data_IF_576541978975
#
_entry.id   IF_576541978975
#
_cell.length_a   1.000
_cell.length_b   1.000
_cell.length_c   1.000
_cell.angle_alpha   90.00
_cell.angle_beta   90.00
_cell.angle_gamma   90.00
#
_symmetry.space_group_name_H-M   'P 1'
#
loop_
_entity.id
_entity.type
_entity.pdbx_description
1 polymer ?
#
# COMPACT_ATOMS: atom_id res chain seq x y z
N UNK A 1 17.48 25.75 -8.01
CA UNK A 1 18.03 24.39 -8.04
C UNK A 1 17.11 23.88 -9.73
N UNK A 2 15.78 24.66 -9.72
CA UNK A 2 15.47 24.57 -11.49
C UNK A 2 16.69 25.09 -12.51
N UNK A 3 17.69 25.61 -12.54
CA UNK A 3 19.26 26.45 -12.86
C UNK A 3 19.72 25.26 -13.38
N UNK A 4 19.51 24.13 -11.97
CA UNK A 4 21.06 22.97 -11.75
C UNK A 4 20.37 22.00 -12.77
N UNK A 5 18.98 21.74 -13.01
CA UNK A 5 18.98 20.64 -13.59
C UNK A 5 18.48 20.75 -15.42
N UNK A 6 18.22 22.14 -15.41
CA UNK A 6 17.88 22.95 -16.86
C UNK A 6 19.30 23.74 -17.22
N UNK A 7 20.46 22.88 -17.08
CA UNK A 7 21.47 23.37 -17.65
C UNK A 7 21.46 22.79 -18.91
N UNK A 8 22.34 23.01 -19.99
CA UNK A 8 22.78 22.55 -21.44
C UNK A 8 24.02 21.40 -21.11
N UNK A 9 24.16 21.58 -20.21
CA UNK A 9 24.99 20.21 -19.64
C UNK A 9 24.49 18.96 -19.05
N UNK A 10 23.53 19.06 -18.76
CA UNK A 10 22.67 18.05 -17.79
C UNK A 10 21.63 17.14 -18.78
N UNK A 11 22.22 16.34 -19.29
CA UNK A 11 21.72 15.73 -20.11
C UNK A 11 20.89 14.48 -19.13
N UNK A 12 19.94 14.74 -19.93
CA UNK A 12 18.68 13.32 -19.14
C UNK A 12 19.16 11.97 -19.79
N UNK A 13 19.58 11.12 -18.70
CA UNK A 13 19.90 9.32 -19.77
C UNK A 13 18.35 8.82 -19.37
N UNK A 14 17.68 8.18 -20.45
CA UNK A 14 16.56 7.26 -20.14
C UNK A 14 17.12 5.65 -20.11
N UNK A 15 17.37 5.26 -18.65
CA UNK A 15 17.63 3.95 -18.58
C UNK A 15 16.78 2.90 -18.73
N UNK A 16 16.77 2.45 -19.91
CA UNK A 16 15.85 1.14 -19.82
C UNK A 16 17.18 0.15 -19.83
N UNK A 17 16.96 -0.69 -18.23
CA UNK A 17 17.52 -1.91 -18.18
C UNK A 17 17.41 -2.87 -19.10
N UNK A 18 18.96 -2.69 -19.88
CA UNK A 18 19.23 -4.35 -20.41
C UNK A 18 20.30 -4.96 -19.43
N UNK A 19 19.87 -6.28 -19.07
CA UNK A 19 20.80 -7.19 -17.92
C UNK A 19 21.03 -7.70 -19.83
N UNK A 20 23.15 -8.09 -19.83
CA UNK A 20 23.61 -8.71 -20.47
C UNK A 20 23.01 -9.86 -20.98
N UNK A 21 22.41 -10.39 -20.49
CA UNK A 21 21.96 -12.07 -20.61
C UNK A 21 20.92 -12.06 -21.80
N UNK A 22 20.38 -11.07 -22.73
CA UNK A 22 19.02 -11.06 -23.72
C UNK A 22 18.21 -11.69 -22.96
N UNK A 23 17.80 -11.96 -21.06
CA UNK A 23 16.20 -11.78 -20.94
C UNK A 23 15.81 -10.23 -20.38
N UNK A 24 14.76 -9.62 -20.85
CA UNK A 24 14.64 -8.39 -20.72
C UNK A 24 14.03 -8.41 -19.06
N UNK A 25 14.41 -8.20 -18.39
CA UNK A 25 14.69 -7.45 -17.06
C UNK A 25 13.52 -6.05 -17.50
N UNK A 26 12.52 -5.89 -16.95
CA UNK A 26 11.27 -5.54 -17.05
C UNK A 26 12.05 -4.20 -16.64
N UNK A 27 11.74 -2.94 -17.73
CA UNK A 27 12.62 -2.03 -17.67
C UNK A 27 11.97 -0.77 -16.44
N UNK A 28 13.07 -0.07 -15.66
CA UNK A 28 12.65 0.94 -14.97
C UNK A 28 12.92 2.14 -15.90
N UNK A 29 11.90 2.73 -15.82
CA UNK A 29 11.11 4.32 -17.00
C UNK A 29 11.50 5.29 -16.60
N UNK A 30 12.63 5.51 -15.54
CA UNK A 30 13.04 6.94 -14.98
C UNK A 30 13.69 7.76 -15.83
N UNK A 31 14.05 9.28 -16.25
CA UNK A 31 14.92 10.00 -16.56
C UNK A 31 15.85 10.08 -15.42
N UNK A 32 17.40 9.54 -15.29
CA UNK A 32 18.47 10.13 -14.43
C UNK A 32 19.35 10.73 -15.00
N UNK A 33 19.71 11.36 -13.98
CA UNK A 33 20.94 12.77 -14.58
C UNK A 33 22.01 12.75 -13.79
N UNK A 34 23.28 12.21 -13.41
CA UNK A 34 24.59 12.86 -13.02
C UNK A 34 25.23 14.30 -12.83
N UNK A 35 24.65 15.40 -12.28
CA UNK A 35 24.95 16.05 -12.16
C UNK A 35 25.89 16.23 -11.47
N UNK A 36 26.90 17.26 -11.63
CA UNK A 36 28.18 17.94 -11.29
C UNK A 36 28.05 18.82 -9.93
N UNK A 37 28.81 18.21 -8.81
CA UNK A 37 28.28 18.45 -7.01
C UNK A 37 28.94 20.12 -6.94
N UNK A 38 29.64 20.73 -7.72
CA UNK A 38 30.60 21.81 -7.55
C UNK A 38 29.62 23.34 -7.45
N UNK A 39 28.33 23.32 -8.20
CA UNK A 39 27.15 24.22 -8.57
C UNK A 39 26.43 24.39 -7.42
N UNK A 40 26.00 22.73 -6.78
CA UNK A 40 25.15 22.68 -5.25
C UNK A 40 26.33 22.88 -4.28
N UNK A 41 27.38 22.50 -3.98
CA UNK A 41 28.17 22.62 -3.15
C UNK A 41 28.26 24.67 -2.76
N UNK A 42 28.12 24.99 -3.86
CA UNK A 42 28.44 26.28 -3.59
C UNK A 42 26.99 27.47 -3.22
N UNK A 43 26.17 26.50 -2.79
CA UNK A 43 25.04 27.05 -2.39
C UNK A 43 24.40 26.88 -0.61
N UNK A 44 23.34 27.81 -0.50
CA UNK A 44 23.31 28.13 1.13
C UNK A 44 22.43 26.79 0.77
N UNK A 45 21.85 25.97 0.35
CA UNK A 45 20.51 24.51 0.53
C UNK A 45 22.21 23.61 0.87
N UNK A 46 23.32 23.45 -0.05
CA UNK A 46 24.21 22.66 0.61
C UNK A 46 25.02 22.78 2.16
N UNK A 47 24.80 24.02 2.96
CA UNK A 47 25.49 24.28 3.95
C UNK A 47 24.14 23.56 4.91
N UNK A 48 23.26 23.86 4.65
CA UNK A 48 22.02 23.36 5.56
C UNK A 48 21.97 21.89 5.83
N UNK A 49 22.03 21.36 4.30
CA UNK A 49 21.77 19.94 4.45
C UNK A 49 23.27 19.19 5.07
N UNK A 50 24.33 19.80 5.01
CA UNK A 50 25.58 18.92 5.17
C UNK A 50 25.29 19.38 7.06
N UNK A 51 24.86 20.55 7.33
CA UNK A 51 24.66 20.29 8.96
C UNK A 51 23.75 19.66 9.57
N UNK A 52 22.51 19.48 8.46
CA UNK A 52 21.73 18.65 9.38
C UNK A 52 22.13 17.14 8.93
N UNK A 53 22.52 16.45 8.36
CA UNK A 53 23.17 15.52 8.23
C UNK A 53 24.00 14.75 9.27
N UNK A 54 25.46 15.83 9.52
CA UNK A 54 26.13 15.85 10.67
C UNK A 54 25.01 15.50 12.16
N UNK A 55 24.17 16.50 12.49
CA UNK A 55 23.30 16.29 13.57
C UNK A 55 22.77 14.95 13.13
N UNK A 56 21.90 14.86 12.50
CA UNK A 56 21.09 13.40 12.56
C UNK A 56 21.69 12.30 13.06
N UNK A 57 23.22 12.31 11.83
CA UNK A 57 24.47 11.17 12.36
C UNK A 57 24.94 10.96 13.78
N UNK A 58 23.98 12.05 14.69
CA UNK A 58 24.43 12.28 16.04
C UNK A 58 26.34 12.78 15.86
N UNK A 59 27.00 13.46 14.89
CA UNK A 59 28.80 13.47 15.13
C UNK A 59 28.31 14.86 15.84
N UNK A 60 29.46 15.65 16.33
CA UNK A 60 29.87 16.88 16.52
C UNK A 60 30.26 17.38 15.55
N UNK A 61 29.50 18.45 14.88
CA UNK A 61 30.46 19.43 14.00
C UNK A 61 31.70 19.81 14.65
N UNK A 62 33.08 19.10 13.93
CA UNK A 62 34.05 19.84 14.32
C UNK A 62 35.12 20.49 13.15
N UNK A 63 34.25 20.44 12.29
CA UNK A 63 34.62 21.85 10.83
C UNK A 63 33.00 21.62 9.80
N UNK A 64 33.84 22.72 9.09
CA UNK A 64 32.76 22.95 7.91
C UNK A 64 32.84 21.78 6.73
N UNK A 65 33.84 20.91 7.12
CA UNK A 65 33.71 19.55 5.94
C UNK A 65 33.45 18.06 6.10
N UNK A 66 32.51 17.86 7.56
CA UNK A 66 32.31 16.80 7.96
C UNK A 66 31.15 15.78 7.02
N UNK A 67 31.11 16.63 6.22
CA UNK A 67 30.24 16.54 5.42
C UNK A 67 30.23 16.24 3.96
N UNK A 68 30.69 15.42 3.25
CA UNK A 68 31.27 15.04 1.49
C UNK A 68 30.24 14.68 0.84
N UNK A 69 30.28 14.82 -0.42
CA UNK A 69 28.87 14.41 -1.28
C UNK A 69 29.82 13.27 -1.89
N UNK A 70 29.51 11.90 -2.37
CA UNK A 70 29.94 11.14 -2.79
C UNK A 70 29.42 10.59 -4.30
N UNK A 71 27.94 10.68 -4.15
CA UNK A 71 27.51 11.33 -5.50
C UNK A 71 26.04 11.87 -6.02
N UNK A 72 25.69 12.68 -6.80
CA UNK A 72 24.15 13.15 -6.70
C UNK A 72 24.05 12.83 -7.97
N UNK A 73 22.42 12.76 -7.86
CA UNK A 73 21.67 12.00 -9.18
C UNK A 73 20.54 12.73 -9.00
N UNK A 74 20.23 13.36 -10.26
CA UNK A 74 18.72 14.10 -10.16
C UNK A 74 17.78 12.76 -10.72
N UNK A 75 16.63 12.70 -10.58
CA UNK A 75 15.83 11.23 -10.71
C UNK A 75 14.32 12.58 -11.53
N UNK A 76 13.20 12.30 -12.08
CA UNK A 76 12.49 12.24 -12.80
C UNK A 76 11.39 11.44 -12.97
N UNK A 77 10.82 11.19 -12.57
CA UNK A 77 9.60 9.74 -12.26
C UNK A 77 8.28 10.12 -13.05
N UNK A 78 7.97 9.33 -14.60
CA UNK A 78 6.85 9.87 -15.84
C UNK A 78 5.81 8.45 -15.48
N UNK A 79 6.29 7.41 -14.60
CA UNK A 79 5.14 6.17 -14.61
C UNK A 79 5.57 4.97 -14.78
N UNK A 80 6.64 4.79 -14.16
CA UNK A 80 7.29 3.26 -14.35
C UNK A 80 7.95 2.42 -12.68
N UNK A 81 7.94 1.10 -13.04
CA UNK A 81 8.39 0.17 -12.86
C UNK A 81 9.77 1.25 -11.79
N UNK A 82 9.37 0.90 -10.35
CA UNK A 82 11.16 1.65 -10.16
C UNK A 82 11.78 0.61 -9.37
N UNK A 83 12.88 -0.09 -9.32
CA UNK A 83 13.63 -1.11 -8.92
C UNK A 83 14.26 -0.29 -7.47
N UNK A 84 13.85 -0.77 -6.61
CA UNK A 84 14.39 -0.82 -5.58
C UNK A 84 15.99 -0.65 -5.20
N UNK A 85 16.78 0.35 -5.23
CA UNK A 85 17.71 0.31 -4.82
C UNK A 85 18.81 -0.29 -4.00
N UNK A 86 19.04 -1.38 -4.55
CA UNK A 86 20.40 -2.64 -3.77
C UNK A 86 21.21 -1.11 -3.11
N UNK A 87 21.25 -2.29 -1.70
CA UNK A 87 21.91 -1.25 -0.96
C UNK A 87 23.28 -0.76 -1.59
N UNK A 88 23.59 0.99 -1.71
CA UNK A 88 24.84 1.61 -2.09
C UNK A 88 25.41 1.35 -1.36
N UNK A 89 26.07 0.52 -0.86
CA UNK A 89 27.73 0.17 -0.70
C UNK A 89 28.67 0.73 -1.70
N UNK A 90 28.92 2.09 -2.08
CA UNK A 90 30.34 3.00 -1.87
C UNK A 90 31.20 2.14 -0.92
N UNK A 91 31.79 1.61 -1.44
CA UNK A 91 32.69 1.09 -0.78
C UNK A 91 33.70 1.67 0.26
N UNK A 92 32.89 2.14 1.16
CA UNK A 92 33.53 2.62 2.69
C UNK A 92 33.70 1.47 3.36
N UNK A 93 35.31 0.90 3.50
CA UNK A 93 35.75 0.18 3.75
C UNK A 93 35.35 -0.31 5.31
N UNK A 94 35.01 -1.54 5.58
CA UNK A 94 34.09 -1.92 6.77
C UNK A 94 34.39 -1.61 8.06
N UNK A 95 34.73 -0.99 8.32
CA UNK A 95 35.40 -0.38 9.33
C UNK A 95 34.26 0.63 10.14
N UNK A 96 33.48 1.22 9.44
CA UNK A 96 32.39 1.95 9.46
C UNK A 96 31.30 2.41 8.86
N UNK A 97 30.58 1.38 7.91
CA UNK A 97 28.96 1.63 7.31
C UNK A 97 28.27 3.19 8.22
N UNK A 98 27.95 3.08 9.13
CA UNK A 98 27.52 3.94 9.51
C UNK A 98 27.66 5.34 9.33
N UNK A 99 28.93 5.46 8.46
CA UNK A 99 29.38 7.27 8.52
C UNK A 99 28.23 7.65 6.93
N UNK A 100 28.01 6.59 5.70
CA UNK A 100 27.30 6.88 4.70
C UNK A 100 25.52 7.02 4.99
N UNK A 101 25.46 8.17 4.33
CA UNK A 101 24.30 8.27 4.78
C UNK A 101 23.42 9.09 2.98
N UNK A 102 21.76 8.91 2.88
CA UNK A 102 21.25 8.82 1.68
C UNK A 102 20.64 10.21 1.92
N UNK A 103 20.24 11.13 1.33
CA UNK A 103 19.73 12.81 1.12
C UNK A 103 18.83 12.19 0.12
N UNK A 104 17.25 12.65 0.01
CA UNK A 104 16.31 12.47 -0.79
C UNK A 104 15.61 14.28 -1.06
N UNK A 105 15.60 14.54 -1.34
CA UNK A 105 15.08 16.40 -1.26
C UNK A 105 13.97 16.05 -2.67
N UNK A 106 12.68 16.30 -2.19
CA UNK A 106 11.55 16.59 -3.52
C UNK A 106 11.92 17.62 -4.10
N UNK A 107 11.50 17.79 -5.24
CA UNK A 107 11.72 19.22 -6.19
C UNK A 107 10.04 19.04 -6.86
N UNK A 108 9.12 18.25 -6.14
CA UNK A 108 7.55 18.65 -6.63
C UNK A 108 7.05 20.29 -6.23
N UNK A 109 6.17 20.84 -7.43
CA UNK A 109 5.08 21.77 -7.00
C UNK A 109 3.88 21.21 -7.04
N UNK A 110 2.89 21.53 -6.30
CA UNK A 110 2.05 21.29 -5.80
C UNK A 110 1.40 19.56 -5.77
N UNK A 111 1.94 18.73 -4.71
CA UNK A 111 1.61 17.33 -4.83
C UNK A 111 0.85 17.25 -4.05
N UNK A 112 -0.32 16.86 -4.20
CA UNK A 112 -1.93 16.44 -3.43
C UNK A 112 -2.01 14.89 -3.12
N UNK A 113 -3.34 14.90 -2.18
CA UNK A 113 -4.00 13.48 -1.87
C UNK A 113 -4.10 13.10 -3.06
N UNK A 114 -3.82 11.78 -3.44
CA UNK A 114 -3.58 10.85 -4.42
C UNK A 114 -2.86 10.94 -5.57
N UNK A 115 -1.86 11.66 -5.32
CA UNK A 115 -0.78 12.35 -6.24
C UNK A 115 0.28 11.00 -5.95
N UNK A 116 0.43 10.07 -5.43
CA UNK A 116 1.40 8.95 -4.80
C UNK A 116 2.72 9.77 -4.94
N UNK A 117 3.74 8.57 -5.30
CA UNK A 117 4.83 8.97 -5.73
C UNK A 117 6.09 8.70 -4.44
N UNK A 118 5.33 8.24 -3.09
CA UNK A 118 6.24 7.86 -1.96
C UNK A 118 7.76 7.50 -1.83
N UNK A 119 8.15 7.86 -1.26
CA UNK A 119 9.90 7.74 -0.86
C UNK A 119 9.68 6.16 0.47
N UNK A 120 9.84 4.82 0.00
CA UNK A 120 9.21 3.76 0.99
C UNK A 120 11.19 3.30 1.05
N UNK A 121 11.06 3.36 2.50
CA UNK A 121 12.84 2.54 2.78
C UNK A 121 12.01 1.22 3.93
N UNK A 122 13.21 0.31 3.37
CA UNK A 122 13.06 -1.16 3.77
C UNK A 122 14.13 -1.41 5.03
N UNK A 123 14.06 -2.46 5.94
CA UNK A 123 14.78 -2.83 6.61
C UNK A 123 14.29 -4.37 6.56
N UNK A 124 15.33 -5.61 5.93
CA UNK A 124 14.78 -7.04 6.07
C UNK A 124 13.76 -7.03 5.12
N UNK A 125 13.28 -6.60 4.31
CA UNK A 125 12.29 -6.63 3.04
C UNK A 125 10.89 -6.07 3.88
N UNK A 126 10.93 -5.65 5.10
CA UNK A 126 9.80 -5.13 5.71
C UNK A 126 9.77 -3.34 5.63
N UNK A 127 8.78 -2.72 5.35
CA UNK A 127 9.20 -1.17 5.12
C UNK A 127 9.27 -0.52 6.64
N UNK A 128 10.20 -0.02 6.63
CA UNK A 128 10.38 0.87 8.02
C UNK A 128 10.03 2.28 7.79
N UNK A 129 9.72 2.83 7.12
CA UNK A 129 9.07 3.86 6.44
C UNK A 129 8.53 4.60 5.65
N UNK A 130 7.64 4.97 5.09
CA UNK A 130 7.13 5.80 3.97
C UNK A 130 7.06 6.96 4.24
N UNK A 131 7.08 7.56 2.81
CA UNK A 131 7.45 9.09 3.13
C UNK A 131 7.03 9.94 1.80
N UNK A 132 5.27 10.85 2.05
CA UNK A 132 4.95 11.32 0.89
C UNK A 132 5.91 12.24 0.62
N UNK A 133 6.04 13.29 -1.13
CA UNK A 133 6.28 13.85 -1.19
C UNK A 133 6.09 15.40 -0.83
N UNK A 134 6.76 16.39 -0.56
CA UNK A 134 6.02 17.67 -0.15
C UNK A 134 7.04 18.75 -1.12
N UNK A 135 6.96 19.78 -1.43
CA UNK A 135 7.79 20.98 -1.72
C UNK A 135 8.78 20.91 -1.30
N UNK A 136 10.46 21.13 -1.54
CA UNK A 136 11.54 20.62 -0.79
C UNK A 136 11.53 20.24 0.68
N UNK A 137 10.68 19.19 1.04
CA UNK A 137 10.78 17.59 1.79
C UNK A 137 12.31 17.25 1.77
N UNK A 138 13.35 16.70 2.82
CA UNK A 138 14.48 16.74 2.80
C UNK A 138 14.08 15.13 3.31
N UNK A 139 14.29 13.80 3.17
CA UNK A 139 14.58 12.67 3.55
C UNK A 139 15.76 11.95 4.02
N UNK A 140 16.39 11.84 4.99
CA UNK A 140 17.70 11.32 5.61
C UNK A 140 17.75 10.13 5.85
N UNK A 141 18.54 9.19 5.50
CA UNK A 141 18.59 7.40 6.08
C UNK A 141 19.89 7.10 5.85
N UNK A 142 20.42 6.12 6.78
CA UNK A 142 21.08 5.22 6.48
C UNK A 142 21.96 4.63 4.87
N UNK A 143 22.65 5.08 4.52
CA UNK A 143 22.35 4.26 2.76
C UNK A 143 22.91 2.52 3.25
N UNK A 144 22.89 1.71 4.19
CA UNK A 144 22.65 0.60 3.90
C UNK A 144 21.45 0.29 3.92
N UNK A 145 20.40 1.15 3.92
CA UNK A 145 18.88 0.51 3.85
C UNK A 145 18.15 0.90 2.89
N UNK A 146 17.76 -0.38 2.07
CA UNK A 146 16.64 -0.54 1.26
C UNK A 146 15.77 0.45 0.82
N UNK A 147 15.64 1.00 -0.60
CA UNK A 147 15.07 2.11 -0.54
C UNK A 147 14.40 2.25 -2.51
N UNK A 148 12.97 2.22 -2.07
CA UNK A 148 12.67 2.57 -3.96
C UNK A 148 11.68 3.95 -3.38
N UNK A 149 11.78 4.95 -4.21
CA UNK A 149 11.04 6.15 -5.01
C UNK A 149 9.77 5.69 -5.90
N UNK A 150 8.61 5.71 -5.41
CA UNK A 150 7.48 5.12 -6.26
C UNK A 150 7.29 6.05 -7.48
N UNK A 151 6.60 5.77 -8.35
CA UNK A 151 5.68 6.82 -9.48
C UNK A 151 4.66 7.54 -9.24
N UNK A 152 4.58 8.22 -9.38
CA UNK A 152 3.30 9.18 -8.96
C UNK A 152 2.36 8.38 -10.04
N UNK A 153 1.25 8.76 -9.53
CA UNK A 153 -0.43 8.30 -10.08
C UNK A 153 -0.16 8.22 -11.58
N UNK A 154 -1.02 7.17 -12.08
CA UNK A 154 -0.70 6.83 -13.89
C UNK A 154 -1.70 7.99 -14.35
N UNK A 155 -2.81 8.82 -13.83
CA UNK A 155 -3.52 9.87 -14.37
C UNK A 155 -2.94 11.21 -14.25
N UNK A 156 -1.92 11.13 -12.97
CA UNK A 156 -1.15 12.62 -12.56
C UNK A 156 -0.84 12.97 -13.84
N UNK A 157 -0.53 14.16 -14.68
CA UNK A 157 0.20 15.03 -15.68
C UNK A 157 1.67 15.12 -15.30
N UNK A 158 1.75 16.17 -13.70
CA UNK A 158 2.76 16.60 -13.22
C UNK A 158 3.49 15.01 -13.08
N UNK A 159 5.27 15.45 -13.02
CA UNK A 159 6.51 14.60 -12.89
C UNK A 159 7.01 14.71 -11.41
N UNK A 160 7.38 13.88 -11.15
CA UNK A 160 7.86 13.30 -10.13
C UNK A 160 9.40 14.16 -10.04
N UNK A 161 9.54 15.05 -9.66
CA UNK A 161 11.26 15.37 -9.86
C UNK A 161 11.97 15.36 -8.18
N UNK A 162 13.21 14.54 -8.22
CA UNK A 162 13.91 14.07 -6.84
C UNK A 162 15.46 14.63 -7.30
N UNK A 163 16.16 15.02 -6.29
CA UNK A 163 17.73 15.06 -5.80
C UNK A 163 17.82 13.83 -4.91
N UNK A 164 18.63 13.08 -5.32
CA UNK A 164 19.30 11.77 -4.51
C UNK A 164 20.90 12.14 -4.27
N UNK A 165 21.12 12.47 -2.86
CA UNK A 165 22.45 12.54 -2.10
C UNK A 165 22.94 11.12 -2.01
N UNK A 166 24.23 10.45 -1.95
CA UNK A 166 24.74 9.60 -1.44
C UNK A 166 26.25 10.46 -0.58
N UNK A 167 26.02 10.81 0.63
CA UNK A 167 26.91 11.41 1.59
C UNK A 167 27.56 10.65 2.24
N UNK A 168 29.05 11.15 2.65
CA UNK A 168 29.86 10.55 3.69
C UNK A 168 30.05 11.73 4.49
N UNK A 169 29.56 10.98 5.71
CA UNK A 169 29.58 11.92 7.26
C UNK A 169 30.95 11.69 7.85
N UNK A 170 32.27 12.40 7.50
CA UNK A 170 33.37 11.29 8.17
C UNK A 170 34.19 12.65 9.20
N UNK A 171 34.99 12.21 9.93
CA UNK A 171 36.23 13.78 10.27
C UNK A 171 37.11 13.38 9.52
N UNK A 172 37.22 12.59 8.66
CA UNK A 172 38.69 12.52 8.00
C UNK A 172 38.01 12.25 6.50
N UNK A 173 39.16 12.84 5.63
CA UNK A 173 39.33 13.08 4.17
C UNK A 173 39.80 11.24 3.56
N UNK A 174 38.60 11.13 3.92
CA UNK A 174 39.50 9.77 3.02
C UNK A 174 39.05 9.73 1.76
N UNK A 175 40.57 8.93 0.97
CA UNK A 175 39.50 8.72 -1.06
C UNK A 175 38.55 7.41 -1.34
N UNK A 176 37.92 7.93 -1.98
CA UNK A 176 37.06 6.38 -2.14
C UNK A 176 37.43 6.63 -3.66
N UNK A 177 37.25 5.17 -4.02
CA UNK A 177 37.48 4.44 -5.21
C UNK A 177 35.78 3.93 -5.77
N UNK A 178 35.41 3.83 -6.62
CA UNK A 178 33.83 3.03 -6.60
C UNK A 178 33.63 1.59 -7.37
N UNK A 179 33.50 1.10 -6.41
CA UNK A 179 33.18 -0.53 -6.93
C UNK A 179 31.83 -1.11 -7.08
N UNK A 180 31.46 -1.63 -7.87
CA UNK A 180 30.34 -2.03 -8.39
C UNK A 180 30.26 -3.77 -7.60
N UNK A 181 29.52 -4.54 -7.14
CA UNK A 181 29.72 -5.76 -6.99
C UNK A 181 28.20 -6.08 -7.07
N UNK A 182 27.93 -6.44 -8.49
CA UNK A 182 26.88 -7.87 -8.52
C UNK A 182 26.62 -8.94 -8.33
N UNK A 183 25.92 -9.30 -7.05
CA UNK A 183 25.34 -10.48 -6.66
C UNK A 183 24.23 -11.16 -7.20
N UNK A 184 24.41 -12.28 -8.56
CA UNK A 184 23.46 -13.01 -8.99
C UNK A 184 23.02 -14.08 -7.89
N UNK A 185 21.32 -13.84 -7.97
CA UNK A 185 20.70 -14.80 -7.84
C UNK A 185 19.56 -15.12 -8.25
N UNK A 186 19.67 -16.69 -8.75
CA UNK A 186 18.78 -17.71 -9.35
C UNK A 186 17.62 -17.89 -8.63
N UNK A 187 16.40 -17.62 -9.09
CA UNK A 187 15.25 -17.91 -8.46
C UNK A 187 14.92 -19.22 -9.67
N UNK A 188 14.41 -20.50 -9.10
CA UNK A 188 13.40 -21.36 -10.21
C UNK A 188 12.89 -21.51 -9.47
N UNK A 189 11.31 -21.95 -10.47
CA UNK A 189 10.04 -21.90 -10.15
C UNK A 189 9.69 -23.31 -10.02
N UNK A 190 9.06 -24.42 -9.23
CA UNK A 190 8.55 -25.58 -9.57
C UNK A 190 7.31 -25.31 -8.28
N UNK A 191 6.19 -26.00 -8.36
CA UNK A 191 5.29 -26.51 -8.86
C UNK A 191 3.88 -26.94 -8.64
N UNK A 192 2.87 -26.63 -8.80
CA UNK A 192 1.26 -26.44 -8.73
C UNK A 192 0.51 -27.34 -8.28
N UNK A 193 0.35 -28.26 -7.06
CA UNK A 193 -1.28 -29.51 -7.37
C UNK A 193 -2.59 -28.48 -7.50
N UNK A 194 -3.13 -29.38 -7.95
CA UNK A 194 -4.63 -28.83 -8.63
C UNK A 194 -5.37 -29.67 -7.17
N UNK A 195 -5.98 -28.61 -6.06
CA UNK A 195 -7.23 -29.33 -5.36
C UNK A 195 -8.35 -28.49 -5.74
N UNK A 196 -9.39 -28.75 -5.89
CA UNK A 196 -10.77 -28.59 -5.01
C UNK A 196 -11.48 -27.72 -4.26
N UNK A 197 -12.39 -27.24 -4.42
CA UNK A 197 -12.56 -25.57 -3.41
C UNK A 197 -13.14 -26.36 -2.43
N UNK A 198 -13.09 -24.91 -1.29
CA UNK A 198 -13.68 -25.15 0.09
C UNK A 198 -15.04 -25.54 -0.23
N UNK A 199 -15.73 -26.73 -0.35
CA UNK A 199 -17.08 -26.90 0.11
C UNK A 199 -17.16 -27.59 1.61
N UNK A 200 -18.58 -26.90 2.25
CA UNK A 200 -19.20 -27.33 3.69
C UNK A 200 -18.93 -28.57 4.01
N UNK A 201 -17.85 -29.80 3.67
CA UNK A 201 -17.18 -30.62 4.01
C UNK A 201 -16.16 -30.75 4.05
N UNK A 202 -14.97 -29.94 4.60
CA UNK A 202 -13.88 -30.12 5.03
C UNK A 202 -13.51 -29.28 6.57
N UNK A 203 -14.64 -28.89 6.72
CA UNK A 203 -14.72 -28.69 8.48
C UNK A 203 -14.48 -30.15 9.52
N UNK A 204 -13.92 -30.65 9.54
CA UNK A 204 -13.46 -31.69 10.53
C UNK A 204 -12.12 -31.04 11.33
N UNK A 205 -11.71 -29.74 11.16
CA UNK A 205 -10.76 -29.48 12.42
C UNK A 205 -11.76 -29.26 13.68
N UNK A 206 -11.64 -29.95 14.78
CA UNK A 206 -12.74 -30.01 15.93
C UNK A 206 -12.68 -28.72 16.24
N UNK A 207 -13.81 -28.07 16.67
CA UNK A 207 -13.01 -26.64 16.96
C UNK A 207 -12.46 -26.13 17.67
N UNK A 208 -11.95 -27.08 18.67
CA UNK A 208 -10.64 -27.17 19.53
C UNK A 208 -9.26 -26.55 18.98
N UNK A 209 -9.10 -26.95 17.72
CA UNK A 209 -7.56 -26.66 17.23
C UNK A 209 -7.80 -24.59 17.60
N UNK A 210 -9.00 -24.07 16.53
CA UNK A 210 -8.63 -22.98 16.64
C UNK A 210 -8.84 -21.79 17.90
N UNK A 211 -9.31 -22.80 18.98
CA UNK A 211 -9.58 -21.70 20.15
C UNK A 211 -8.13 -22.14 20.91
N UNK A 212 -6.91 -22.78 20.26
CA UNK A 212 -5.85 -23.11 20.89
C UNK A 212 -4.52 -21.84 20.80
N UNK A 213 -4.94 -21.45 19.54
CA UNK A 213 -3.91 -20.48 18.87
C UNK A 213 -3.74 -19.33 19.62
N UNK A 214 -2.35 -18.89 20.19
CA UNK A 214 -1.93 -17.54 20.93
C UNK A 214 -1.41 -16.98 19.63
N UNK A 215 -2.13 -16.17 19.24
CA UNK A 215 -2.40 -15.11 18.25
C UNK A 215 -0.95 -13.93 18.39
N UNK A 216 -0.38 -14.09 19.49
CA UNK A 216 0.81 -12.79 20.19
C UNK A 216 1.73 -13.84 19.13
N UNK A 217 1.98 -14.81 19.18
CA UNK A 217 3.39 -15.37 18.26
C UNK A 217 3.49 -14.96 17.08
N UNK A 218 2.24 -14.28 16.71
CA UNK A 218 1.65 -14.15 15.01
C UNK A 218 1.86 -12.77 15.21
N UNK A 219 2.03 -11.99 15.87
CA UNK A 219 2.09 -10.78 15.91
C UNK A 219 3.53 -10.14 15.02
N UNK A 220 3.55 -9.51 13.97
CA UNK A 220 4.84 -8.79 13.18
C UNK A 220 4.78 -7.42 13.88
N UNK A 221 3.31 -6.34 13.62
CA UNK A 221 3.68 -5.13 13.63
C UNK A 221 2.78 -4.59 14.51
N UNK A 222 2.46 -3.94 15.13
CA UNK A 222 1.82 -2.83 15.69
C UNK A 222 2.05 -1.78 16.02
N UNK A 223 1.09 -0.67 15.59
CA UNK A 223 1.07 0.49 15.47
C UNK A 223 0.04 1.69 16.17
N UNK A 224 -0.08 2.36 17.17
CA UNK A 224 -0.98 2.88 17.04
C UNK A 224 -0.69 4.68 16.61
N UNK A 225 -1.57 5.13 16.40
CA UNK A 225 -2.48 6.43 15.43
C UNK A 225 -1.93 7.56 16.59
N UNK A 226 -1.71 9.06 16.56
CA UNK A 226 -1.79 9.80 17.29
C UNK A 226 -3.42 9.70 17.77
N UNK A 227 -4.46 9.72 17.59
CA UNK A 227 -5.75 9.71 18.11
C UNK A 227 -6.26 8.39 18.73
N UNK A 228 -5.07 7.43 18.67
CA UNK A 228 -5.25 6.18 19.65
C UNK A 228 -5.93 4.82 19.07
N UNK A 229 -5.63 4.92 17.27
CA UNK A 229 -6.22 4.13 16.90
C UNK A 229 -5.56 2.89 16.82
N UNK A 230 -5.66 1.49 16.52
CA UNK A 230 -4.73 0.53 16.31
C UNK A 230 -4.34 -0.10 15.07
N UNK A 231 -3.54 -0.16 14.31
CA UNK A 231 -2.89 -1.06 13.13
C UNK A 231 -2.26 -2.24 13.90
N UNK A 232 -2.45 -3.59 13.24
CA UNK A 232 -2.35 -4.77 13.73
C UNK A 232 -2.25 -5.51 13.09
N UNK A 233 -0.83 -6.14 12.71
CA UNK A 233 -0.46 -6.93 11.70
C UNK A 233 0.07 -8.49 11.85
N UNK A 234 -0.58 -9.51 11.54
CA UNK A 234 -0.07 -11.01 12.07
C UNK A 234 0.53 -11.32 10.32
N UNK A 235 1.71 -12.00 10.88
CA UNK A 235 2.22 -13.14 9.60
C UNK A 235 2.23 -14.37 9.72
N UNK A 236 1.88 -15.36 8.81
CA UNK A 236 1.87 -16.65 9.18
C UNK A 236 0.77 -17.43 9.65
N UNK A 237 -0.21 -16.50 9.99
CA UNK A 237 -1.24 -17.23 10.83
C UNK A 237 -2.55 -18.00 10.33
N UNK A 238 -2.39 -17.63 9.20
CA UNK A 238 -3.66 -18.79 8.03
C UNK A 238 -2.62 -19.96 7.41
N UNK A 239 -3.12 -21.26 7.57
CA UNK A 239 -2.81 -22.24 7.13
C UNK A 239 -2.72 -22.07 5.47
N UNK A 240 -1.36 -22.38 5.27
CA UNK A 240 -1.29 -22.26 3.68
C UNK A 240 -2.66 -22.87 2.58
N UNK A 241 -2.64 -24.28 3.27
CA UNK A 241 -4.28 -24.90 2.65
C UNK A 241 -5.30 -24.20 2.30
N UNK A 242 -5.93 -23.21 3.47
CA UNK A 242 -6.47 -22.06 3.22
C UNK A 242 -6.43 -21.47 2.30
N UNK A 243 -5.57 -20.77 2.97
CA UNK A 243 -4.86 -19.38 2.33
C UNK A 243 -4.70 -19.70 0.30
N UNK A 244 -4.27 -20.68 0.09
CA UNK A 244 -4.14 -21.48 -1.43
C UNK A 244 -5.47 -21.41 -1.88
N UNK A 245 -6.58 -22.21 -1.24
CA UNK A 245 -8.11 -22.06 -1.29
C UNK A 245 -8.60 -20.95 -1.68
N UNK A 246 -8.56 -19.91 -0.87
CA UNK A 246 -8.65 -18.80 -0.96
C UNK A 246 -8.49 -18.10 -2.31
N UNK A 247 -7.16 -17.86 -2.70
CA UNK A 247 -6.58 -17.77 -3.57
C UNK A 247 -7.03 -18.46 -5.07
N UNK A 248 -7.45 -19.31 -5.11
CA UNK A 248 -8.14 -20.37 -6.29
C UNK A 248 -9.10 -19.76 -6.29
N UNK A 249 -10.15 -19.32 -5.19
CA UNK A 249 -11.12 -18.47 -5.54
C UNK A 249 -11.65 -17.40 -5.86
N UNK A 250 -10.25 -16.42 -6.04
CA UNK A 250 -9.87 -15.34 -6.25
C UNK A 250 -9.88 -15.13 -7.72
N UNK A 251 -8.80 -15.96 -7.81
CA UNK A 251 -8.16 -16.26 -9.17
C UNK A 251 -9.41 -16.51 -10.10
N UNK A 252 -10.28 -17.44 -9.91
CA UNK A 252 -11.48 -18.13 -10.71
C UNK A 252 -12.95 -17.21 -10.22
N UNK A 253 -13.74 -16.55 -9.61
CA UNK A 253 -14.24 -15.94 -9.29
C UNK A 253 -14.41 -14.45 -10.47
N UNK A 254 -15.70 -13.85 -10.31
CA UNK A 254 -16.25 -13.16 -11.76
C UNK A 254 -16.44 -11.95 -10.73
N UNK A 255 -15.31 -11.01 -11.49
CA UNK A 255 -15.53 -9.46 -10.63
C UNK A 255 -16.45 -8.97 -11.50
N UNK A 256 -16.76 -7.97 -10.70
CA UNK A 256 -17.60 -6.91 -11.05
C UNK A 256 -16.78 -5.70 -11.95
N UNK A 257 -16.76 -5.23 -13.16
CA UNK A 257 -16.29 -4.27 -13.79
C UNK A 257 -16.78 -3.10 -14.24
N UNK A 258 -18.14 -3.10 -13.38
CA UNK A 258 -18.65 -1.12 -13.45
C UNK A 258 -17.52 -0.43 -12.81
N UNK A 259 -17.55 0.72 -14.03
CA UNK A 259 -16.73 2.17 -13.67
C UNK A 259 -16.96 2.40 -11.95
N UNK A 260 -15.88 2.33 -11.19
CA UNK A 260 -15.77 2.89 -9.59
C UNK A 260 -16.70 4.37 -9.94
N UNK A 261 -17.43 4.42 -8.95
CA UNK A 261 -19.05 5.40 -8.85
C UNK A 261 -18.27 7.15 -9.07
N UNK A 262 -18.51 8.13 -9.09
CA UNK A 262 -17.92 8.98 -8.81
C UNK A 262 -18.23 9.48 -7.52
N UNK A 263 -18.97 8.84 -6.74
CA UNK A 263 -19.01 8.48 -5.45
C UNK A 263 -18.07 7.20 -4.10
N UNK A 264 -17.69 6.46 -5.29
CA UNK A 264 -16.72 5.84 -4.64
C UNK A 264 -15.57 6.06 -3.69
N UNK A 265 -15.62 5.90 -2.56
CA UNK A 265 -14.45 6.17 -1.45
C UNK A 265 -13.28 6.06 -2.03
N UNK A 266 -12.67 4.70 -2.21
CA UNK A 266 -12.10 4.04 -2.49
C UNK A 266 -11.16 4.04 -3.93
N UNK A 267 -12.15 4.40 -5.00
CA UNK A 267 -11.96 3.82 -6.50
C UNK A 267 -11.30 2.52 -6.79
N UNK A 268 -11.88 1.65 -6.10
CA UNK A 268 -11.49 0.08 -6.42
C UNK A 268 -12.24 -0.52 -7.27
N UNK A 269 -12.15 -0.48 -8.80
CA UNK A 269 -13.00 -0.93 -10.08
C UNK A 269 -13.35 -2.66 -9.61
N UNK A 270 -12.52 -3.28 -9.38
CA UNK A 270 -12.45 -4.96 -9.76
C UNK A 270 -12.52 -5.42 -7.89
N UNK A 271 -14.24 -5.21 -8.02
CA UNK A 271 -14.48 -6.37 -6.81
C UNK A 271 -15.17 -7.64 -7.15
N UNK A 272 -14.83 -8.69 -6.26
CA UNK A 272 -15.50 -9.86 -5.78
C UNK A 272 -16.20 -10.07 -4.71
N UNK A 273 -17.68 -10.04 -4.79
CA UNK A 273 -18.14 -10.11 -3.24
C UNK A 273 -18.64 -11.16 -2.70
N UNK A 274 -18.62 -11.53 -1.63
CA UNK A 274 -18.88 -12.96 -0.60
C UNK A 274 -19.79 -12.57 0.30
N UNK A 275 -20.69 -13.85 0.28
CA UNK A 275 -22.24 -14.20 0.87
C UNK A 275 -21.65 -13.59 2.34
N UNK A 276 -21.66 -13.04 3.11
CA UNK A 276 -21.84 -12.69 4.70
C UNK A 276 -21.80 -13.73 5.54
N UNK A 277 -23.54 -14.97 5.21
CA UNK A 277 -24.33 -15.94 5.74
C UNK A 277 -23.20 -17.07 5.54
N UNK A 278 -22.50 -17.09 4.10
CA UNK A 278 -21.89 -18.44 4.20
C UNK A 278 -20.35 -18.06 4.61
N UNK A 279 -19.94 -16.86 4.49
CA UNK A 279 -18.18 -16.82 5.07
C UNK A 279 -17.91 -17.14 7.02
N UNK A 280 -19.62 -16.58 7.07
CA UNK A 280 -19.44 -16.60 8.99
C UNK A 280 -19.46 -17.97 9.42
N UNK A 281 -19.97 -19.01 8.34
CA UNK A 281 -20.12 -20.67 8.85
C UNK A 281 -18.13 -21.34 8.56
N UNK A 282 -17.20 -20.57 8.16
CA UNK A 282 -15.61 -21.04 7.65
C UNK A 282 -15.51 -20.81 9.19
N UNK A 283 -14.04 -21.41 9.08
CA UNK A 283 -12.93 -21.37 10.19
C UNK A 283 -12.02 -20.38 10.26
N UNK A 284 -12.37 -20.28 8.84
CA UNK A 284 -11.68 -18.26 8.87
C UNK A 284 -12.14 -17.14 9.63
N UNK A 285 -13.82 -17.18 9.47
CA UNK A 285 -14.40 -16.56 10.48
C UNK A 285 -13.98 -16.96 11.71
N UNK A 286 -14.36 -18.22 12.35
CA UNK A 286 -13.82 -18.42 13.67
C UNK A 286 -12.72 -17.77 13.80
N UNK A 287 -11.49 -17.74 13.39
CA UNK A 287 -10.26 -16.91 13.43
C UNK A 287 -10.16 -15.16 13.64
N UNK A 288 -10.98 -14.72 12.15
CA UNK A 288 -10.84 -13.29 12.41
C UNK A 288 -12.18 -12.84 13.40
N UNK A 289 -12.76 -14.10 13.94
CA UNK A 289 -13.57 -13.06 14.80
C UNK A 289 -12.69 -12.95 16.37
N UNK A 290 -11.98 -13.94 16.58
CA UNK A 290 -10.74 -13.35 17.97
C UNK A 290 -9.66 -12.76 17.40
N UNK A 291 -9.14 -12.59 16.56
CA UNK A 291 -8.46 -10.86 16.00
C UNK A 291 -9.33 -10.26 16.19
N UNK A 292 -10.58 -9.68 15.93
CA UNK A 292 -11.05 -8.23 16.05
C UNK A 292 -11.55 -8.00 17.40
N UNK A 293 -11.86 -9.38 17.98
CA UNK A 293 -12.44 -9.23 19.64
C UNK A 293 -10.80 -9.00 20.44
N UNK A 294 -9.21 -9.63 20.20
CA UNK A 294 -8.11 -9.22 20.79
C UNK A 294 -8.03 -8.00 20.62
N UNK A 295 -8.51 -7.14 19.59
CA UNK A 295 -7.35 -5.89 18.45
C UNK A 295 -8.56 -5.42 19.56
N UNK A 296 -10.07 -5.06 19.30
CA UNK A 296 -10.82 -4.18 19.55
C UNK A 296 -11.43 -4.73 21.30
N UNK A 297 -10.40 -5.23 21.95
CA UNK A 297 -10.97 -5.63 23.65
C UNK A 297 -12.84 -5.95 23.76
N UNK A 298 -13.66 -5.96 22.86
CA UNK A 298 -15.03 -6.20 22.79
C UNK A 298 -15.51 -7.66 21.65
N UNK A 299 -15.87 -8.31 22.25
CA UNK A 299 -17.20 -8.94 21.51
C UNK A 299 -17.99 -8.93 20.80
N UNK A 300 -18.38 -9.43 19.92
CA UNK A 300 -20.09 -9.15 19.21
C UNK A 300 -19.45 -8.57 17.91
N UNK A 301 -18.29 -8.40 17.31
CA UNK A 301 -17.98 -8.08 16.14
C UNK A 301 -18.72 -8.98 15.17
N UNK A 302 -19.24 -8.10 13.73
CA UNK A 302 -19.63 -9.38 12.40
C UNK A 302 -19.82 -8.70 11.63
N UNK A 303 -19.37 -9.18 10.27
CA UNK A 303 -19.05 -8.59 8.86
C UNK A 303 -20.23 -8.06 8.40
N UNK A 304 -20.22 -7.18 7.70
CA UNK A 304 -21.36 -6.56 6.79
C UNK A 304 -20.86 -6.45 4.68
N UNK A 305 -19.65 -6.39 5.26
CA UNK A 305 -18.88 -6.27 3.68
C UNK A 305 -17.99 -6.86 3.58
N UNK A 306 -17.76 -8.12 2.19
CA UNK A 306 -16.55 -8.94 2.36
C UNK A 306 -16.29 -8.99 0.76
N UNK A 307 -15.40 -8.39 0.37
CA UNK A 307 -14.61 -9.02 -0.88
C UNK A 307 -13.69 -9.15 -1.01
N UNK A 308 -13.01 -9.61 -2.29
CA UNK A 308 -11.77 -9.48 -2.91
C UNK A 308 -11.68 -8.27 -3.70
N UNK A 309 -10.35 -7.27 -3.30
CA UNK A 309 -10.31 -6.56 -4.22
C UNK A 309 -9.24 -6.81 -5.01
N UNK A 310 -9.38 -6.39 -6.48
CA UNK A 310 -8.12 -7.15 -7.56
C UNK A 310 -7.93 -5.06 -8.56
N UNK A 311 -6.66 -4.56 -7.11
CA UNK A 311 -6.31 -3.74 -7.79
C UNK A 311 -4.67 -4.21 -9.14
N UNK A 312 -5.45 -3.50 -10.39
CA UNK A 312 -4.50 -3.63 -11.47
C UNK A 312 -3.56 -2.35 -11.54
N UNK A 313 -2.66 -2.50 -12.49
CA UNK A 313 -1.38 -1.28 -12.27
C UNK A 313 -1.99 -0.28 -12.97
N UNK A 314 -3.39 0.33 -13.75
CA UNK A 314 -3.76 1.01 -14.16
C UNK A 314 -4.90 2.65 -13.42
N UNK A 315 -4.88 1.40 -11.97
CA UNK A 315 -6.17 1.48 -11.57
C UNK A 315 -5.55 3.02 -10.40
N UNK A 316 -6.28 3.95 -10.16
CA UNK A 316 -6.23 5.00 -9.48
C UNK A 316 -6.99 5.33 -8.18
N UNK A 317 -6.82 4.11 -7.26
CA UNK A 317 -7.04 4.33 -5.61
C UNK A 317 -6.94 5.89 -4.98
N UNK A 318 -8.07 5.66 -3.94
CA UNK A 318 -7.48 7.37 -3.65
C UNK A 318 -7.62 7.10 -2.03
N UNK A 319 -7.06 7.81 -1.19
CA UNK A 319 -6.98 7.96 0.17
C UNK A 319 -8.52 7.71 0.55
N UNK A 320 -9.15 6.70 1.63
CA UNK A 320 -10.74 6.90 1.79
C UNK A 320 -10.64 6.50 3.85
N UNK A 321 -11.97 6.50 3.96
CA UNK A 321 -11.81 5.97 5.29
C UNK A 321 -13.30 4.27 5.30
N UNK A 322 -13.29 3.83 5.80
CA UNK A 322 -13.97 2.42 6.06
C UNK A 322 -15.15 2.97 6.78
N UNK A 323 -15.26 3.65 7.36
CA UNK A 323 -16.66 3.87 7.92
C UNK A 323 -16.82 5.47 8.40
N UNK A 324 -18.06 6.05 8.93
CA UNK A 324 -18.19 7.58 9.50
C UNK A 324 -17.83 7.50 11.23
N UNK A 325 -17.62 8.74 10.87
CA UNK A 325 -16.94 9.50 12.31
C UNK A 325 -17.43 9.12 13.56
N UNK A 326 -18.75 8.68 13.65
CA UNK A 326 -19.35 8.25 15.26
C UNK A 326 -19.32 6.43 15.26
N UNK A 327 -18.77 5.87 14.15
CA UNK A 327 -19.07 4.60 14.15
C UNK A 327 -17.83 3.85 14.34
N UNK A 328 -17.77 2.21 15.27
CA UNK A 328 -16.82 1.82 15.97
C UNK A 328 -16.01 0.74 14.88
N UNK A 329 -15.84 0.94 13.91
CA UNK A 329 -15.75 -0.60 12.40
C UNK A 329 -14.61 -0.98 12.48
N UNK A 330 -13.99 -2.17 11.97
CA UNK A 330 -12.95 -2.26 11.88
C UNK A 330 -12.42 -3.34 10.72
N UNK A 331 -11.72 -3.10 9.92
CA UNK A 331 -11.34 -3.32 8.70
C UNK A 331 -10.17 -4.65 8.71
N UNK A 332 -10.21 -6.05 8.22
CA UNK A 332 -9.57 -7.04 8.33
C UNK A 332 -9.23 -7.07 6.77
N UNK A 333 -8.20 -7.13 6.45
CA UNK A 333 -6.91 -7.25 4.73
C UNK A 333 -6.57 -8.83 5.06
N UNK A 334 -6.54 -9.58 4.03
CA UNK A 334 -5.64 -10.38 3.81
C UNK A 334 -5.04 -10.44 2.13
N UNK A 335 -3.56 -10.32 2.57
CA UNK A 335 -3.01 -10.11 0.95
C UNK A 335 -2.71 -11.60 0.38
N UNK A 336 -2.97 -11.73 -0.85
CA UNK A 336 -3.08 -12.79 -1.47
C UNK A 336 -2.15 -13.54 -2.61
N UNK A 337 -1.46 -12.04 -2.89
CA UNK A 337 -0.28 -12.29 -4.01
C UNK A 337 1.13 -12.76 -3.54
N UNK A 338 1.13 -14.35 -4.23
CA UNK A 338 2.62 -14.97 -3.84
C UNK A 338 3.97 -14.07 -4.27
N UNK A 339 5.06 -14.43 -3.36
CA UNK A 339 6.58 -13.94 -3.71
C UNK A 339 6.46 -12.25 -4.10
N UNK A 340 5.72 -11.50 -3.44
CA UNK A 340 5.45 -10.23 -3.46
C UNK A 340 6.69 -9.33 -2.96
N UNK A 341 7.50 -8.90 -3.92
CA UNK A 341 8.67 -8.32 -3.57
C UNK A 341 8.48 -6.71 -3.41
N UNK A 342 9.52 -5.88 -2.81
CA UNK A 342 9.60 -4.22 -2.61
C UNK A 342 9.22 -3.66 -4.41
N UNK A 343 9.86 -4.27 -5.38
CA UNK A 343 10.33 -3.93 -6.73
C UNK A 343 8.46 -3.85 -7.34
N UNK A 344 7.71 -4.84 -6.42
CA UNK A 344 6.26 -5.13 -7.41
C UNK A 344 5.02 -4.13 -6.76
N UNK A 345 5.81 -2.92 -5.48
CA UNK A 345 4.75 -1.53 -5.13
C UNK A 345 3.76 -2.38 -4.90
N UNK A 346 2.65 -2.04 -4.66
CA UNK A 346 1.10 -2.40 -3.94
C UNK A 346 0.79 -2.12 -2.20
N UNK A 347 1.61 -1.37 -2.03
CA UNK A 347 1.53 -1.32 -0.37
C UNK A 347 0.21 -0.84 -0.51
N UNK A 348 -0.29 -0.78 0.85
CA UNK A 348 -1.27 -0.05 1.65
C UNK A 348 -0.84 0.60 2.61
N UNK A 349 -0.98 1.86 2.50
CA UNK A 349 -0.65 3.32 2.52
C UNK A 349 -2.03 3.83 3.45
N UNK A 350 -1.10 4.39 4.76
CA UNK A 350 -1.84 4.67 5.97
C UNK A 350 -1.49 6.36 6.64
N UNK A 351 -2.25 7.22 6.03
CA UNK A 351 -2.27 8.67 6.37
C UNK A 351 -2.76 8.96 7.76
N UNK A 352 -2.33 10.18 8.04
CA UNK A 352 -2.86 11.08 9.12
C UNK A 352 -3.96 11.57 9.30
N UNK A 353 -4.52 12.30 8.15
CA UNK A 353 -5.23 12.62 7.85
C UNK A 353 -5.81 12.05 6.38
N UNK A 354 -7.18 12.76 6.47
CA UNK A 354 -7.87 12.97 4.30
C UNK A 354 -7.33 13.17 3.84
N UNK A 355 -5.82 14.71 3.83
CA UNK A 355 -5.55 15.58 2.77
C UNK A 355 -4.34 14.58 2.26
N UNK A 356 -4.12 13.46 3.38
CA UNK A 356 -3.00 12.25 2.20
C UNK A 356 -1.37 13.67 2.95
N UNK A 357 -1.51 14.11 3.90
CA UNK A 357 -0.34 15.04 3.48
C UNK A 357 1.07 14.20 4.47
N UNK A 358 0.69 13.31 5.21
CA UNK A 358 1.95 12.26 5.51
C UNK A 358 1.44 11.12 5.96
N UNK A 359 2.35 10.42 5.57
CA UNK A 359 2.29 8.72 5.82
C UNK A 359 2.77 8.70 7.28
N UNK A 360 1.45 7.69 8.04
CA UNK A 360 2.00 7.12 9.48
C UNK A 360 2.56 5.98 9.63
N UNK A 361 2.14 5.21 8.08
CA UNK A 361 2.01 3.68 8.77
C UNK A 361 2.42 3.25 6.87
N UNK A 362 2.79 2.20 6.68
CA UNK A 362 2.35 1.34 5.39
C UNK A 362 3.01 0.02 4.86
N UNK A 363 2.48 -0.67 4.81
CA UNK A 363 2.38 -2.37 4.73
C UNK A 363 2.76 -2.74 3.31
N UNK A 364 3.94 -4.03 3.29
CA UNK A 364 3.91 -4.77 1.82
C UNK A 364 3.05 -5.54 1.56
N UNK A 365 2.19 -6.17 0.68
CA UNK A 365 1.29 -7.01 0.87
C UNK A 365 2.18 -8.36 0.52
N UNK A 366 2.52 -8.99 1.83
CA UNK A 366 2.94 -10.36 1.64
C UNK A 366 1.76 -11.65 1.55
N UNK A 367 2.39 -12.69 0.85
CA UNK A 367 1.45 -13.93 1.01
C UNK A 367 0.73 -14.14 2.65
N UNK A 368 -0.22 -14.06 2.76
CA UNK A 368 -0.94 -14.32 3.69
C UNK A 368 -0.91 -13.78 5.34
N UNK A 369 -0.54 -12.15 5.00
CA UNK A 369 -0.37 -11.25 5.47
C UNK A 369 -1.71 -10.74 6.35
N UNK A 370 -2.37 -10.77 7.33
CA UNK A 370 -2.98 -9.97 7.27
C UNK A 370 -2.81 -8.35 8.62
N UNK A 371 -3.84 -7.82 8.08
CA UNK A 371 -4.12 -6.58 8.82
C UNK A 371 -5.25 -5.94 9.29
N UNK A 372 -5.59 -6.03 10.46
CA UNK A 372 -6.73 -5.06 11.04
C UNK A 372 -6.92 -3.95 11.32
N UNK A 373 -7.27 -2.98 11.20
CA UNK A 373 -7.35 -1.23 11.72
C UNK A 373 -9.09 -0.60 11.73
N UNK A 374 -8.89 0.09 12.55
CA UNK A 374 -10.05 1.24 12.73
C UNK A 374 -10.36 1.96 11.40
N UNK A 375 -11.48 1.29 10.76
CA UNK A 375 -12.54 2.18 9.41
C UNK A 375 -11.73 3.79 9.65
N UNK A 376 -11.84 4.29 10.89
CA UNK A 376 -11.47 5.39 10.27
C UNK A 376 -10.16 6.09 10.19
N UNK A 377 -9.42 5.04 10.14
CA UNK A 377 -7.71 5.52 9.97
C UNK A 377 -7.58 5.62 8.09
N UNK A 378 -7.43 6.73 7.64
CA UNK A 378 -7.23 7.16 6.24
C UNK A 378 -6.27 6.02 5.97
N UNK A 379 -6.34 6.03 4.51
CA UNK A 379 -5.90 4.71 3.62
C UNK A 379 -5.97 4.84 2.69
N UNK A 380 -4.80 4.29 1.85
CA UNK A 380 -5.04 4.09 0.06
C UNK A 380 -4.48 2.53 -0.44
N UNK A 381 -4.61 1.38 -0.79
CA UNK A 381 -4.02 0.36 -1.34
C UNK A 381 -3.68 1.05 -2.84
N UNK A 382 -1.82 1.13 -2.94
CA UNK A 382 -1.38 1.46 -4.30
C UNK A 382 -1.61 0.55 -5.32
N UNK A 383 -1.46 0.96 -6.34
CA UNK A 383 -1.09 0.13 -7.56
C UNK A 383 -0.08 -1.01 -7.79
N UNK A 384 0.20 -1.77 -8.66
CA UNK A 384 1.41 -2.43 -8.90
C UNK A 384 1.96 -1.79 -9.77
N UNK A 385 3.48 -1.48 -10.38
CA UNK A 385 4.16 -1.16 -11.24
C UNK A 385 3.33 -1.32 -12.54
N UNK A 386 3.65 -0.89 -13.70
CA UNK A 386 2.93 -1.15 -14.70
C UNK A 386 3.34 -1.92 -15.54
N UNK A 387 4.79 -2.37 -15.00
CA UNK A 387 5.63 -3.71 -15.61
C UNK A 387 4.79 -4.78 -14.93
N UNK A 388 4.41 -4.76 -13.84
CA UNK A 388 4.00 -6.21 -13.64
C UNK A 388 2.86 -6.82 -14.32
N UNK A 389 3.16 -7.92 -14.69
CA UNK A 389 2.37 -8.82 -15.09
C UNK A 389 0.70 -9.64 -14.50
N UNK A 390 0.15 -8.86 -13.79
CA UNK A 390 -1.21 -9.25 -13.04
C UNK A 390 -1.73 -8.08 -12.40
N UNK A 391 -2.35 -9.00 -10.99
CA UNK A 391 -3.03 -7.87 -10.07
C UNK A 391 -2.60 -7.80 -8.87
N UNK A 392 -3.22 -7.10 -7.92
CA UNK A 392 -2.64 -7.04 -6.61
C UNK A 392 -4.46 -7.06 -6.14
N UNK A 393 -3.90 -8.41 -5.11
CA UNK A 393 -5.69 -9.42 -4.59
C UNK A 393 -5.31 -8.71 -3.45
N UNK A 394 -6.71 -8.69 -2.38
CA UNK A 394 -6.59 -8.51 -1.20
C UNK A 394 -7.90 -8.53 -0.81
N UNK A 395 -7.84 -9.52 -0.12
CA UNK A 395 -9.37 -10.21 0.54
C UNK A 395 -9.47 -9.24 1.92
N UNK A 396 -11.01 -8.58 1.60
CA UNK A 396 -11.54 -7.61 2.96
C UNK A 396 -12.47 -7.78 3.43
N UNK A 397 -12.52 -7.77 4.67
CA UNK A 397 -14.00 -8.03 5.90
C UNK A 397 -14.20 -6.54 6.26
N UNK A 398 -14.83 -5.96 6.29
CA UNK A 398 -14.93 -4.71 7.19
C UNK A 398 -16.49 -5.38 8.22
N UNK A 399 -16.12 -4.94 9.54
CA UNK A 399 -16.77 -5.39 10.50
C UNK A 399 -17.67 -4.65 11.61
N UNK A 400 -18.86 -4.28 12.11
CA UNK A 400 -19.57 -3.76 12.69
C UNK A 400 -19.48 -4.11 14.23
N UNK A 401 -19.93 -3.81 15.21
CA UNK A 401 -19.51 -3.93 16.42
C UNK A 401 -21.03 -5.31 17.14
N UNK A 402 -21.71 -5.10 16.20
CA UNK A 402 -22.79 -6.11 16.56
C UNK A 402 -23.05 -6.85 15.35
N UNK A 403 -23.71 -8.00 15.58
CA UNK A 403 -24.15 -8.58 14.08
C UNK A 403 -26.19 -7.55 13.50
N UNK A 404 -26.73 -6.80 14.73
CA UNK A 404 -27.89 -6.04 14.32
C UNK A 404 -27.36 -5.31 13.25
N UNK A 405 -26.60 -4.16 14.09
CA UNK A 405 -25.92 -3.33 13.19
C UNK A 405 -24.98 -3.70 11.83
N UNK A 406 -24.52 -4.56 11.83
CA UNK A 406 -23.87 -5.68 10.30
C UNK A 406 -24.84 -5.91 9.48
N UNK A 407 -25.89 -6.22 9.92
CA UNK A 407 -27.33 -6.85 8.94
C UNK A 407 -27.94 -5.81 8.67
N UNK A 408 -27.74 -4.49 9.32
CA UNK A 408 -28.06 -3.12 8.67
C UNK A 408 -27.88 -2.44 8.13
N UNK A 409 -26.41 -2.56 7.78
CA UNK A 409 -25.29 -2.11 6.66
C UNK A 409 -25.47 -2.93 5.85
N UNK A 410 -25.12 -4.32 5.68
CA UNK A 410 -25.54 -5.14 4.45
C UNK A 410 -26.27 -4.79 3.65
N UNK A 411 -27.79 -4.75 4.50
CA UNK A 411 -29.04 -4.02 3.83
C UNK A 411 -28.72 -3.15 3.18
N UNK A 412 -27.83 -1.87 3.39
CA UNK A 412 -27.57 -0.58 2.84
C UNK A 412 -26.96 -0.98 1.71
N UNK A 413 -25.94 -1.61 1.71
CA UNK A 413 -25.09 -1.52 0.79
C UNK A 413 -25.67 -2.79 -0.45
N UNK A 414 -26.54 -3.82 -0.17
CA UNK A 414 -27.26 -4.49 -1.08
C UNK A 414 -28.45 -3.24 -1.49
N UNK A 415 -28.91 -2.37 -1.08
CA UNK A 415 -29.79 -1.44 -1.70
C UNK A 415 -29.00 -0.35 -2.33
N UNK A 416 -27.21 -0.25 -2.67
CA UNK A 416 -26.92 0.58 -3.29
C UNK A 416 -26.95 0.96 -4.51
N UNK A 417 -27.72 0.01 -5.53
CA UNK A 417 -28.11 -0.52 -6.54
C UNK A 417 -29.35 0.75 -6.74
N UNK A 418 -30.51 0.59 -5.98
CA UNK A 418 -31.54 1.20 -6.04
C UNK A 418 -30.97 2.73 -5.67
N UNK A 419 -30.43 3.30 -4.78
CA UNK A 419 -30.04 4.45 -4.79
C UNK A 419 -28.93 4.96 -6.32
N UNK A 420 -28.15 4.52 -6.89
CA UNK A 420 -27.92 4.77 -7.72
C UNK A 420 -28.74 4.91 -9.07
N UNK A 421 -30.12 4.16 -9.45
CA UNK A 421 -31.15 4.08 -9.94
C UNK A 421 -31.78 5.46 -9.39
N UNK A 422 -32.52 5.63 -8.44
CA UNK A 422 -32.85 6.64 -7.85
C UNK A 422 -32.26 8.28 -7.82
N UNK A 423 -31.57 8.14 -8.05
CA UNK A 423 -30.54 9.09 -8.75
C UNK A 423 -30.46 10.04 -10.20
N UNK A 424 -30.88 8.80 -11.10
CA UNK A 424 -31.53 8.94 -12.47
C UNK A 424 -32.93 8.64 -12.49
N UNK A 425 -34.21 8.97 -12.10
CA UNK A 425 -34.85 9.12 -12.17
C UNK A 425 -35.59 10.31 -11.25
N UNK A 426 -36.80 11.06 -12.22
CA UNK A 426 -37.57 11.84 -11.88
C UNK A 426 -38.65 11.73 -11.02
N UNK A 427 -39.29 13.00 -10.94
CA UNK A 427 -40.85 12.79 -10.79
C UNK A 427 -41.25 11.83 -10.01
N UNK A 428 -42.75 11.30 -9.96
CA UNK A 428 -43.49 10.15 -9.46
C UNK A 428 -42.73 9.00 -9.42
N UNK A 429 -42.00 8.48 -10.26
CA UNK A 429 -41.57 7.29 -10.17
C UNK A 429 -39.89 7.40 -8.87
N UNK A 430 -39.38 8.31 -9.50
CA UNK A 430 -38.24 8.31 -8.06
C UNK A 430 -38.62 8.68 -6.86
N UNK A 431 -40.20 9.27 -6.16
CA UNK A 431 -40.63 9.08 -5.17
C UNK A 431 -41.10 7.92 -5.04
N UNK A 432 -41.84 7.38 -5.53
CA UNK A 432 -42.16 5.94 -5.63
C UNK A 432 -40.75 4.72 -5.11
N UNK A 433 -39.86 4.90 -5.72
CA UNK A 433 -38.30 4.25 -5.42
C UNK A 433 -38.13 4.91 -3.96
N UNK A 434 -38.06 5.57 -3.77
CA UNK A 434 -37.90 6.30 -2.33
C UNK A 434 -38.05 5.68 -1.34
N UNK A 435 -39.88 5.78 -1.53
CA UNK A 435 -40.80 5.16 -0.30
C UNK A 435 -40.58 3.32 -0.43
N UNK A 436 -40.09 3.29 -1.66
CA UNK A 436 -39.33 1.49 -1.34
C UNK A 436 -38.78 1.45 -0.70
N UNK A 437 -37.76 1.97 -0.99
CA UNK A 437 -36.19 1.99 -0.38
C UNK A 437 -36.56 2.00 1.37
N UNK A 438 -37.32 3.33 1.55
CA UNK A 438 -37.52 3.55 3.09
C UNK A 438 -38.33 2.47 3.87
N UNK A 439 -39.11 1.58 3.52
CA UNK A 439 -40.08 0.85 3.90
C UNK A 439 -39.26 -0.69 4.16
N UNK A 440 -38.30 -1.00 2.88
CA UNK A 440 -37.33 -1.81 2.95
C UNK A 440 -36.50 -1.16 4.40
N UNK A 441 -35.75 -0.45 4.55
CA UNK A 441 -35.07 0.15 5.98
C UNK A 441 -35.79 0.07 6.81
N UNK A 442 -37.10 -0.22 6.85
CA UNK A 442 -37.94 0.22 8.46
C UNK A 442 -38.48 -1.46 8.46
N UNK A 443 -38.29 -2.41 7.83
CA UNK A 443 -37.88 -3.88 8.00
C UNK A 443 -39.71 -4.25 7.19
N UNK A 444 -40.37 -3.48 6.65
CA UNK A 444 -41.85 -3.49 6.33
C UNK A 444 -41.53 -4.55 5.09
N UNK A 445 -40.91 -5.14 4.85
CA UNK A 445 -40.67 -5.39 3.02
C UNK A 445 -40.00 -6.85 3.61
N UNK A 446 -40.38 -8.04 3.47
CA UNK A 446 -39.96 -9.16 3.42
C UNK A 446 -38.53 -9.23 2.39
N UNK A 447 -37.95 -10.19 2.70
CA UNK A 447 -36.34 -10.35 2.04
C UNK A 447 -36.41 -11.21 0.26
N UNK A 448 -37.35 -11.99 0.30
CA UNK A 448 -37.57 -12.75 -0.84
C UNK A 448 -38.46 -11.43 -2.03
N UNK A 449 -39.22 -10.48 -1.73
CA UNK A 449 -40.14 -9.34 -1.82
C UNK A 449 -38.26 -8.11 -2.68
N UNK A 450 -37.46 -7.49 -1.49
CA UNK A 450 -36.53 -7.08 -1.94
C UNK A 450 -35.77 -7.56 -2.95
N UNK A 451 -35.28 -8.84 -3.25
CA UNK A 451 -34.91 -9.43 -4.09
C UNK A 451 -35.39 -9.42 -5.24
N UNK A 452 -36.64 -9.30 -5.69
CA UNK A 452 -37.63 -8.70 -6.46
C UNK A 452 -37.70 -8.00 -7.12
N UNK A 453 -37.36 -6.81 -5.90
CA UNK A 453 -37.83 -5.61 -6.59
C UNK A 453 -36.44 -5.45 -7.31
N UNK A 454 -35.18 -5.70 -6.53
CA UNK A 454 -33.92 -5.48 -7.07
C UNK A 454 -33.38 -5.84 -7.95
N UNK A 455 -34.18 -7.09 -8.65
CA UNK A 455 -33.73 -7.87 -9.83
C UNK A 455 -34.89 -6.68 -11.34
N UNK A 456 -35.94 -6.30 -10.70
CA UNK A 456 -36.96 -5.08 -11.82
C UNK A 456 -36.03 -4.42 -12.16
N UNK A 457 -35.08 -3.45 -11.28
CA UNK A 457 -34.19 -2.64 -11.34
C UNK A 457 -33.34 -2.42 -11.90
N UNK A 458 -32.65 -3.66 -11.87
CA UNK A 458 -31.30 -4.15 -12.65
C UNK A 458 -31.69 -4.62 -14.05
N UNK A 459 -32.90 -4.94 -14.80
CA UNK A 459 -33.45 -4.95 -16.28
C UNK A 459 -34.29 -3.82 -16.61
#
# INVERSE_FOLDING_TARGET
>A
MKKLLSSEKTIWNFAGSKTGDGTSANSCYSWSSQPTPEGFMRSQAWGKLAATCVEVSGKKMTSGNDCSILAMEGEVNMKASHICGKQFIYSCTPTSSDDCVVAVIFLVEDWHRNSYGELVVYDNEEILKAVHPKPGRIVIFPASLEHVIKPPAIDLSRRLYALKFNLLVSDEKRQIQPALKGDNHVFRPDLWPSCKFLSKANSTSNGNEVESIDLKKFLTRNFTTADGYSIVVFDDLLPVRDLDALMLTVQSGGYNDMEADLYSADNVQWILGFEVNEFVQTSMWQLFSRIVTTVSGKEGYYPYDIGCNNIQKSDTTTIHRDCELHENEFTLLVYLNQNWTENQHGETVFFADMEGSEVIFALRPKYGRIAIFHGLIPHSARPPPFTFAGARFTFAVKMSPSKEIAEKKSLIVELDVLYEILDKLEGEEAINLRNIIQDILEGKVDREVVQKIMLKYEE
#
